data_IF_427808239465
#
_entry.id   IF_427808239465
#
_cell.length_a   1.000
_cell.length_b   1.000
_cell.length_c   1.000
_cell.angle_alpha   90.00
_cell.angle_beta   90.00
_cell.angle_gamma   90.00
#
_symmetry.space_group_name_H-M   'P 1'
#
loop_
_entity.id
_entity.type
_entity.pdbx_description
1 polymer ?
#
# COMPACT_ATOMS: atom_id res chain seq x y z
N UNK A 1 -10.14 7.13 5.91
CA UNK A 1 -8.84 6.93 6.10
C UNK A 1 -8.14 6.79 7.82
N UNK A 2 -8.37 6.25 8.62
CA UNK A 2 -8.22 6.48 9.99
C UNK A 2 -6.83 5.29 10.26
N UNK A 3 -5.79 5.25 9.19
CA UNK A 3 -4.01 4.64 8.96
C UNK A 3 -3.75 5.67 9.74
N UNK A 4 -3.85 6.18 10.19
CA UNK A 4 -3.23 7.27 11.27
C UNK A 4 -2.12 6.59 11.75
N UNK A 5 -0.47 7.11 11.21
CA UNK A 5 0.24 7.37 11.72
C UNK A 5 0.27 7.42 13.62
N UNK A 6 0.26 5.68 14.25
CA UNK A 6 0.16 5.76 15.50
C UNK A 6 1.20 7.07 16.43
N UNK A 7 2.04 8.12 15.95
CA UNK A 7 3.25 8.80 16.58
C UNK A 7 2.86 10.40 16.57
N UNK A 8 1.59 10.72 15.53
CA UNK A 8 1.49 12.28 15.31
C UNK A 8 0.23 12.46 16.21
N UNK A 9 -0.51 11.65 16.70
CA UNK A 9 -1.91 11.97 17.01
C UNK A 9 -1.64 11.52 18.79
N UNK A 10 -1.22 12.99 19.58
CA UNK A 10 -0.98 13.27 21.12
C UNK A 10 -2.23 12.60 21.59
N UNK A 11 -2.14 12.11 22.44
CA UNK A 11 -3.12 11.09 22.89
C UNK A 11 -4.26 11.89 23.29
N UNK A 12 -5.24 11.43 22.65
CA UNK A 12 -6.71 12.26 22.92
C UNK A 12 -6.98 10.54 23.68
N UNK A 13 -7.39 10.45 25.32
CA UNK A 13 -7.64 9.87 26.31
C UNK A 13 -8.28 8.45 26.29
N UNK A 14 -8.88 8.65 25.14
CA UNK A 14 -10.08 8.03 24.64
C UNK A 14 -9.80 7.09 23.35
N UNK A 15 -9.07 7.19 22.51
CA UNK A 15 -8.84 6.41 20.91
C UNK A 15 -7.98 5.62 21.39
N UNK A 16 -8.05 4.22 20.68
CA UNK A 16 -7.12 3.08 20.96
C UNK A 16 -5.87 3.59 19.36
N UNK A 17 -4.59 3.34 19.83
CA UNK A 17 -3.55 3.07 19.07
C UNK A 17 -3.28 2.09 18.27
N UNK A 18 -3.02 2.09 16.79
CA UNK A 18 -2.72 1.05 15.85
C UNK A 18 -1.68 0.50 16.72
N UNK A 19 -0.58 -0.79 16.28
CA UNK A 19 0.76 -0.99 16.37
C UNK A 19 1.36 -0.14 14.78
N UNK A 20 2.73 -0.56 14.77
CA UNK A 20 3.65 -0.63 15.73
C UNK A 20 3.33 0.46 16.81
N UNK A 21 3.27 1.01 18.33
CA UNK A 21 3.17 1.92 18.69
C UNK A 21 4.28 2.19 19.66
N UNK A 22 5.22 3.17 19.20
CA UNK A 22 6.28 3.73 20.05
C UNK A 22 6.37 4.71 20.65
N UNK A 23 6.99 4.59 22.17
CA UNK A 23 7.43 5.35 23.26
C UNK A 23 8.23 5.85 23.61
N UNK A 24 8.70 6.98 23.41
CA UNK A 24 9.92 7.89 23.94
C UNK A 24 9.65 7.61 25.41
N UNK A 25 10.29 7.56 26.19
CA UNK A 25 10.87 7.56 27.91
C UNK A 25 11.76 8.88 28.19
N UNK A 26 11.55 9.53 29.29
CA UNK A 26 12.06 11.11 29.44
C UNK A 26 13.76 10.40 30.20
N UNK A 27 14.17 9.10 29.97
CA UNK A 27 15.36 8.29 30.03
C UNK A 27 16.32 8.18 29.50
N UNK A 28 15.64 8.42 28.05
CA UNK A 28 15.93 8.28 26.90
C UNK A 28 15.16 6.84 26.09
N UNK A 29 14.80 6.29 27.31
CA UNK A 29 14.48 4.80 26.30
C UNK A 29 13.23 4.56 25.66
N UNK A 30 13.38 4.12 24.38
CA UNK A 30 12.41 3.69 23.40
C UNK A 30 11.89 2.43 24.01
N UNK A 31 10.55 2.20 23.34
CA UNK A 31 9.65 1.02 23.58
C UNK A 31 8.71 1.05 22.69
N UNK A 32 8.57 0.01 21.59
CA UNK A 32 7.73 -0.12 20.47
C UNK A 32 6.98 -1.45 20.72
N UNK A 33 5.89 -1.30 20.61
CA UNK A 33 4.94 -2.65 21.38
C UNK A 33 4.23 -2.63 19.90
N UNK A 34 4.04 -4.33 19.57
CA UNK A 34 3.50 -4.76 18.18
C UNK A 34 3.06 -6.56 18.35
N UNK A 35 2.61 -6.55 16.81
CA UNK A 35 2.48 -8.00 16.73
C UNK A 35 2.79 -8.69 15.78
N UNK A 36 3.36 -10.13 15.88
CA UNK A 36 3.48 -10.54 14.55
C UNK A 36 3.02 -11.95 14.10
N UNK A 37 2.98 -12.52 13.19
CA UNK A 37 2.61 -13.67 12.65
C UNK A 37 0.52 -13.68 12.51
N UNK A 38 0.13 -12.40 12.39
CA UNK A 38 -1.44 -12.34 11.89
C UNK A 38 -2.19 -13.14 11.30
N UNK A 39 -2.45 -14.76 11.43
CA UNK A 39 -2.97 -15.45 10.54
C UNK A 39 -4.65 -15.92 11.47
N UNK A 40 -5.45 -16.02 10.75
CA UNK A 40 -6.77 -16.76 11.30
C UNK A 40 -7.35 -15.71 13.02
N UNK A 41 -6.60 -14.59 12.71
CA UNK A 41 -7.22 -14.17 14.08
C UNK A 41 -7.57 -12.55 13.92
N UNK A 42 -8.16 -11.90 14.76
CA UNK A 42 -8.28 -10.43 15.05
C UNK A 42 -7.26 -9.45 15.28
N UNK A 43 -6.67 -8.50 14.54
CA UNK A 43 -5.94 -7.39 14.66
C UNK A 43 -6.17 -6.88 16.10
N UNK A 44 -4.81 -6.76 16.92
CA UNK A 44 -4.97 -5.92 18.13
C UNK A 44 -5.20 -4.10 17.84
N UNK A 45 -5.78 -3.81 19.07
CA UNK A 45 -5.52 -1.77 19.06
C UNK A 45 -4.74 -2.08 20.75
N UNK A 46 -4.36 -0.77 21.08
CA UNK A 46 -3.71 -0.43 22.49
C UNK A 46 -4.56 0.63 22.80
N UNK A 47 -5.36 0.43 23.91
CA UNK A 47 -6.36 1.22 24.24
C UNK A 47 -5.59 1.53 25.69
N UNK A 48 -5.95 3.45 26.06
CA UNK A 48 -6.13 3.72 27.07
C UNK A 48 -6.67 3.41 28.12
N UNK A 49 -5.93 3.08 28.78
CA UNK A 49 -7.12 2.69 30.46
C UNK A 49 -6.99 3.73 31.59
N UNK A 50 -5.79 5.00 31.64
CA UNK A 50 -4.93 5.79 32.47
C UNK A 50 -4.25 4.95 33.38
N UNK A 51 -3.26 6.09 34.52
CA UNK A 51 -2.54 5.30 34.86
C UNK A 51 -1.10 5.16 34.23
N UNK A 52 -0.99 5.02 32.66
CA UNK A 52 0.24 4.66 32.19
C UNK A 52 -0.31 2.88 31.60
N UNK A 53 -1.07 2.72 31.56
CA UNK A 53 -1.80 1.28 31.52
C UNK A 53 -2.33 1.47 29.69
N UNK A 54 -2.12 0.78 29.17
CA UNK A 54 -2.55 0.14 28.13
C UNK A 54 -3.26 -1.20 27.63
N UNK A 55 -4.24 -1.19 27.19
CA UNK A 55 -5.29 -2.73 27.18
C UNK A 55 -5.31 -2.84 25.52
N UNK A 56 -5.21 -4.20 25.92
CA UNK A 56 -5.30 -5.22 23.81
C UNK A 56 -6.49 -5.24 23.81
N UNK A 57 -6.60 -4.52 22.64
CA UNK A 57 -8.30 -4.46 22.42
C UNK A 57 -8.25 -5.15 20.87
N UNK A 58 -9.11 -6.31 20.49
CA UNK A 58 -9.24 -7.30 18.99
C UNK A 58 -10.48 -6.62 18.58
N UNK A 59 -10.47 -6.50 17.36
CA UNK A 59 -11.62 -5.73 16.40
C UNK A 59 -12.43 -7.07 16.50
N UNK A 60 -13.80 -6.76 16.82
CA UNK A 60 -14.90 -8.15 16.79
C UNK A 60 -15.32 -8.05 15.40
N UNK A 61 -16.17 -9.29 15.11
CA UNK A 61 -16.91 -9.71 14.18
C UNK A 61 -18.27 -8.66 14.77
N UNK A 62 -19.51 -8.60 13.35
CA UNK A 62 -20.54 -8.12 13.91
C UNK A 62 -21.48 -8.44 14.77
N UNK A 63 -21.30 -9.51 15.00
CA UNK A 63 -22.21 -10.03 16.43
C UNK A 63 -21.13 -10.05 17.43
N UNK A 64 -20.03 -9.72 17.85
CA UNK A 64 -19.31 -9.27 18.77
C UNK A 64 -18.12 -10.42 19.18
N UNK A 65 -18.61 -11.35 18.72
CA UNK A 65 -17.35 -11.97 18.95
C UNK A 65 -15.60 -12.02 17.99
N UNK A 66 -14.83 -11.78 19.60
CA UNK A 66 -13.74 -11.00 18.69
C UNK A 66 -13.05 -12.16 18.12
N UNK A 67 -12.78 -13.64 18.28
CA UNK A 67 -12.49 -14.70 17.06
C UNK A 67 -13.44 -15.86 17.49
N UNK A 68 -13.37 -16.42 15.89
CA UNK A 68 -13.86 -17.33 15.42
C UNK A 68 -12.78 -18.30 15.61
N UNK A 69 -13.03 -19.75 15.87
CA UNK A 69 -12.11 -20.61 15.57
C UNK A 69 -12.38 -22.38 15.56
N UNK A 70 -11.89 -23.09 14.62
CA UNK A 70 -12.55 -24.37 14.77
C UNK A 70 -12.18 -25.58 15.55
N UNK A 71 -10.43 -25.58 15.88
CA UNK A 71 -9.75 -26.68 16.58
C UNK A 71 -8.86 -26.56 17.50
N UNK A 72 -7.74 -25.83 16.60
CA UNK A 72 -6.72 -24.93 17.28
C UNK A 72 -6.70 -23.50 17.10
N UNK A 73 -5.98 -23.39 18.30
CA UNK A 73 -5.74 -21.79 18.45
C UNK A 73 -4.27 -21.56 18.46
N UNK A 74 -4.10 -20.67 17.27
CA UNK A 74 -2.46 -20.12 17.54
C UNK A 74 -2.42 -18.51 17.17
N UNK A 75 -2.58 -18.06 18.37
CA UNK A 75 -2.61 -16.34 18.65
C UNK A 75 -1.24 -16.03 17.90
N UNK A 76 -1.59 -14.44 17.31
CA UNK A 76 -0.35 -14.14 17.08
C UNK A 76 0.48 -13.73 17.94
N UNK A 77 1.95 -13.64 17.83
CA UNK A 77 2.63 -13.07 18.96
C UNK A 77 2.63 -11.84 19.27
N UNK A 78 2.63 -11.37 20.24
CA UNK A 78 3.20 -9.84 21.27
C UNK A 78 4.00 -9.42 21.48
N UNK A 79 4.97 -8.40 21.01
CA UNK A 79 6.01 -8.53 21.72
C UNK A 79 6.53 -7.28 21.70
N UNK A 80 7.24 -6.65 23.19
CA UNK A 80 7.77 -5.28 22.95
C UNK A 80 9.50 -5.31 22.59
N UNK A 81 9.98 -4.42 21.68
CA UNK A 81 11.03 -4.16 21.55
C UNK A 81 11.46 -3.15 22.30
N UNK A 82 12.59 -2.70 23.41
CA UNK A 82 13.38 -2.40 23.73
C UNK A 82 14.77 -1.55 23.25
N UNK A 83 15.20 -0.46 23.35
CA UNK A 83 15.73 0.04 22.70
C UNK A 83 16.77 1.12 23.29
N UNK A 84 17.81 1.53 23.76
CA UNK A 84 18.57 2.74 24.25
C UNK A 84 18.80 4.04 23.13
N UNK A 85 18.41 3.31 22.13
CA UNK A 85 18.75 4.84 21.08
C UNK A 85 17.62 4.51 19.93
N UNK A 86 17.05 5.45 19.10
CA UNK A 86 16.20 5.10 18.04
C UNK A 86 16.80 4.27 16.48
N UNK A 87 18.13 4.29 16.78
CA UNK A 87 19.18 3.23 15.26
C UNK A 87 18.45 2.51 15.65
N UNK A 88 19.31 1.68 16.76
CA UNK A 88 18.76 0.48 17.28
C UNK A 88 17.39 -0.48 17.22
N UNK A 89 16.30 0.49 17.57
CA UNK A 89 14.88 0.35 17.23
C UNK A 89 14.64 -0.61 15.44
N UNK A 90 15.24 0.63 14.66
CA UNK A 90 15.29 0.27 13.07
C UNK A 90 16.42 -0.81 12.61
N UNK A 91 17.26 -1.12 13.39
CA UNK A 91 18.03 -2.00 13.13
C UNK A 91 17.31 -3.84 12.97
N UNK A 92 16.36 -4.01 14.27
CA UNK A 92 15.39 -5.05 14.86
C UNK A 92 14.85 -5.56 13.53
N UNK A 93 15.21 -7.16 13.47
CA UNK A 93 14.41 -8.20 12.55
C UNK A 93 13.85 -8.78 13.34
N UNK A 94 13.01 -8.66 14.87
CA UNK A 94 12.16 -9.46 15.47
C UNK A 94 11.12 -9.78 14.91
N UNK A 95 9.84 -9.04 14.14
CA UNK A 95 9.13 -9.65 13.17
C UNK A 95 8.88 -10.12 12.79
N UNK A 96 10.20 -10.46 11.61
CA UNK A 96 11.16 -11.66 10.79
C UNK A 96 10.96 -12.41 11.67
N UNK A 97 11.49 -13.16 12.64
CA UNK A 97 11.94 -13.92 13.43
C UNK A 97 10.57 -14.46 14.32
N UNK A 98 9.86 -13.79 14.24
CA UNK A 98 8.80 -14.10 14.98
C UNK A 98 7.38 -14.97 13.61
N UNK A 99 7.80 -15.13 12.71
CA UNK A 99 7.15 -15.43 11.23
C UNK A 99 7.91 -16.50 11.20
N UNK A 100 7.08 -17.78 10.49
CA UNK A 100 7.75 -18.76 9.95
C UNK A 100 8.15 -18.72 8.13
N UNK A 101 9.17 -19.50 8.21
CA UNK A 101 9.65 -19.38 6.56
C UNK A 101 8.61 -20.05 5.79
N UNK A 102 8.89 -20.05 4.37
CA UNK A 102 8.28 -20.69 3.00
C UNK A 102 8.19 -21.90 3.68
N UNK A 103 7.46 -22.78 2.99
CA UNK A 103 7.04 -23.84 3.11
C UNK A 103 8.22 -24.06 1.84
N UNK A 104 9.10 -25.71 2.46
CA UNK A 104 9.98 -25.69 2.00
C UNK A 104 9.56 -26.43 0.13
N UNK A 105 8.21 -26.76 -0.23
CA UNK A 105 7.71 -27.27 -1.50
C UNK A 105 7.78 -26.49 -2.33
N UNK A 106 7.36 -24.93 -1.72
CA UNK A 106 6.93 -23.84 -2.85
C UNK A 106 7.94 -22.92 -2.98
N UNK A 107 8.36 -22.78 -4.99
CA UNK A 107 9.20 -21.92 -5.16
C UNK A 107 8.79 -20.56 -5.12
N UNK A 108 9.63 -19.87 -4.44
CA UNK A 108 9.53 -18.42 -4.85
C UNK A 108 11.00 -17.41 -5.27
N UNK A 109 11.62 -18.25 -6.52
CA UNK A 109 12.96 -17.84 -6.66
C UNK A 109 12.41 -16.63 -7.61
N UNK A 110 11.51 -16.79 -8.56
CA UNK A 110 10.64 -15.83 -9.45
C UNK A 110 9.74 -14.65 -8.64
N UNK A 111 9.93 -14.41 -7.46
CA UNK A 111 9.94 -13.11 -6.67
C UNK A 111 11.11 -12.33 -6.92
N UNK A 112 10.63 -11.15 -7.67
CA UNK A 112 11.63 -9.51 -7.96
C UNK A 112 11.80 -8.00 -7.53
N UNK A 113 12.76 -8.07 -6.96
CA UNK A 113 12.05 -6.51 -6.91
C UNK A 113 12.62 -5.68 -7.81
N UNK A 114 11.84 -4.24 -8.31
CA UNK A 114 12.01 -3.94 -9.03
C UNK A 114 11.37 -1.90 -8.82
N UNK A 115 11.26 -1.32 -9.95
CA UNK A 115 10.83 0.10 -9.90
C UNK A 115 10.12 -0.50 -11.50
N UNK A 116 8.42 0.95 -10.60
CA UNK A 116 7.95 0.88 -11.48
C UNK A 116 7.29 2.55 -11.47
N UNK A 117 6.74 2.92 -13.01
CA UNK A 117 5.46 3.66 -13.11
C UNK A 117 4.23 3.89 -12.83
N UNK A 118 3.58 5.18 -12.89
CA UNK A 118 1.94 4.49 -12.89
C UNK A 118 1.28 5.85 -13.52
N UNK A 119 0.22 5.23 -14.54
CA UNK A 119 -0.54 6.27 -14.70
C UNK A 119 -1.63 6.57 -13.53
N UNK A 120 -1.19 7.01 -12.61
CA UNK A 120 -2.05 7.18 -11.56
C UNK A 120 -1.73 8.85 -10.92
N UNK A 121 -1.12 9.48 -10.57
CA UNK A 121 -0.90 10.58 -10.30
C UNK A 121 -1.41 11.45 -10.41
N UNK A 122 -1.86 11.83 -12.45
CA UNK A 122 -2.06 12.47 -12.93
C UNK A 122 -3.62 12.47 -12.89
N UNK A 123 -4.52 11.12 -12.12
CA UNK A 123 -5.51 11.22 -11.72
C UNK A 123 -6.06 11.71 -10.25
N UNK A 124 -5.24 11.32 -9.29
CA UNK A 124 -5.05 11.78 -7.91
C UNK A 124 -4.26 13.11 -7.04
N UNK A 125 -3.34 13.45 -8.22
CA UNK A 125 -2.75 14.47 -7.77
C UNK A 125 -2.84 15.43 -8.36
N UNK A 126 -2.60 15.22 -9.92
CA UNK A 126 -3.18 16.42 -10.60
C UNK A 126 -3.99 16.93 -11.25
N UNK A 127 -5.06 15.57 -11.17
CA UNK A 127 -6.62 15.80 -11.75
C UNK A 127 -6.44 16.09 -13.03
N UNK A 128 -5.25 15.95 -13.74
CA UNK A 128 -5.23 15.81 -15.60
C UNK A 128 -6.29 14.93 -16.21
N UNK A 129 -6.17 13.83 -15.31
CA UNK A 129 -6.88 12.45 -15.97
C UNK A 129 -8.04 11.91 -15.17
N UNK A 130 -8.93 11.20 -15.75
CA UNK A 130 -10.01 10.26 -15.02
C UNK A 130 -9.88 8.98 -14.52
N UNK A 131 -10.06 8.60 -13.75
CA UNK A 131 -9.89 6.47 -13.70
C UNK A 131 -11.32 5.96 -14.68
N UNK A 132 -12.28 7.13 -15.25
CA UNK A 132 -13.31 6.67 -15.93
C UNK A 132 -13.29 6.96 -17.42
N UNK A 133 -13.63 6.10 -17.75
CA UNK A 133 -14.03 6.50 -19.56
C UNK A 133 -14.76 8.44 -19.84
N UNK A 134 -13.65 8.69 -20.47
CA UNK A 134 -13.89 10.30 -20.18
C UNK A 134 -13.20 10.77 -21.80
N UNK A 135 -13.17 12.20 -22.04
CA UNK A 135 -12.10 13.01 -22.97
C UNK A 135 -10.87 13.03 -22.24
N UNK A 136 -10.57 12.99 -21.30
CA UNK A 136 -9.32 12.83 -20.70
C UNK A 136 -9.46 11.78 -19.75
N UNK A 137 -9.65 10.65 -19.72
CA UNK A 137 -9.26 9.17 -19.71
C UNK A 137 -7.52 8.50 -19.59
N UNK A 138 -7.62 8.56 -18.30
CA UNK A 138 -5.76 8.21 -18.09
C UNK A 138 -5.60 6.95 -18.51
N UNK A 139 -6.56 5.89 -18.19
CA UNK A 139 -5.91 4.57 -18.83
C UNK A 139 -6.35 4.27 -20.41
N UNK A 140 -6.10 4.93 -21.07
CA UNK A 140 -6.10 4.79 -22.58
C UNK A 140 -4.75 4.19 -23.30
N UNK A 141 -4.93 3.74 -24.84
CA UNK A 141 -4.13 2.88 -25.39
C UNK A 141 -2.59 3.91 -25.78
N UNK A 142 -3.00 4.80 -26.33
CA UNK A 142 -2.39 5.49 -26.74
C UNK A 142 -1.11 6.51 -25.28
N UNK A 143 -2.06 6.88 -24.44
CA UNK A 143 -1.18 7.41 -22.95
C UNK A 143 -0.07 6.08 -22.60
N UNK A 144 -1.00 5.15 -22.20
CA UNK A 144 -0.76 4.14 -21.71
C UNK A 144 0.73 3.27 -22.31
N UNK A 145 0.72 3.50 -23.73
CA UNK A 145 2.01 3.31 -24.32
C UNK A 145 2.68 4.24 -24.71
N UNK A 146 2.53 5.54 -24.36
CA UNK A 146 3.55 6.21 -24.14
C UNK A 146 4.22 6.89 -22.70
N UNK A 147 3.74 5.95 -21.62
CA UNK A 147 4.15 5.61 -20.53
C UNK A 147 5.19 4.36 -20.23
N UNK A 148 4.54 3.29 -21.24
CA UNK A 148 5.52 2.59 -21.57
C UNK A 148 6.45 2.50 -21.74
N UNK A 149 6.78 3.46 -23.15
CA UNK A 149 8.38 3.65 -23.96
C UNK A 149 8.95 4.73 -23.08
N UNK A 150 8.44 5.44 -22.25
CA UNK A 150 9.18 6.52 -21.35
C UNK A 150 9.90 5.51 -20.32
N UNK A 151 8.90 4.47 -19.65
CA UNK A 151 9.29 3.45 -19.28
C UNK A 151 10.67 2.94 -19.29
N UNK A 152 10.41 2.12 -20.20
CA UNK A 152 11.29 1.47 -20.86
C UNK A 152 13.00 2.24 -21.00
N UNK A 153 12.72 3.17 -22.05
CA UNK A 153 13.71 4.14 -22.18
C UNK A 153 14.46 4.64 -20.87
N UNK A 154 13.78 4.47 -19.66
CA UNK A 154 14.79 5.15 -18.13
C UNK A 154 14.75 3.67 -17.34
N UNK A 155 14.47 2.51 -18.24
CA UNK A 155 14.80 0.99 -17.16
C UNK A 155 14.02 0.85 -15.85
N UNK A 156 12.53 1.24 -15.52
CA UNK A 156 11.72 0.68 -15.22
C UNK A 156 11.47 -0.31 -15.95
N UNK A 157 10.62 -0.85 -14.94
CA UNK A 157 10.59 -3.09 -15.64
C UNK A 157 8.89 -2.66 -14.83
N UNK A 158 8.41 -1.78 -15.20
CA UNK A 158 6.79 -2.08 -14.71
C UNK A 158 6.09 -0.97 -14.72
N UNK A 159 4.69 -0.83 -15.39
CA UNK A 159 3.83 0.01 -15.62
C UNK A 159 2.40 -0.21 -14.82
N UNK A 160 2.26 0.84 -13.28
CA UNK A 160 0.94 0.68 -13.44
C UNK A 160 -0.07 1.83 -14.06
N UNK A 161 -1.10 0.79 -14.22
CA UNK A 161 -2.57 1.96 -14.78
C UNK A 161 -3.49 1.63 -14.32
N UNK A 162 -4.18 2.36 -13.59
CA UNK A 162 -5.48 2.44 -12.65
C UNK A 162 -6.58 2.78 -13.75
N UNK A 163 -7.82 2.36 -13.61
CA UNK A 163 -8.84 2.96 -14.74
C UNK A 163 -8.68 1.86 -15.74
N UNK A 164 -8.15 0.92 -15.87
CA UNK A 164 -7.84 0.19 -16.87
C UNK A 164 -9.38 -0.99 -17.37
N UNK A 165 -10.20 -1.17 -15.87
CA UNK A 165 -11.29 -1.91 -16.11
C UNK A 165 -12.33 -1.71 -16.12
N UNK A 166 -13.61 -2.27 -16.23
CA UNK A 166 -14.58 -1.67 -16.00
C UNK A 166 -15.08 -1.71 -14.91
N UNK A 167 -15.77 -1.12 -14.06
CA UNK A 167 -16.49 -0.51 -12.97
C UNK A 167 -16.17 0.89 -12.45
N UNK A 168 -15.03 1.21 -13.38
CA UNK A 168 -14.82 2.83 -12.41
C UNK A 168 -15.58 4.20 -13.60
N UNK A 169 -16.35 5.02 -12.48
CA UNK A 169 -17.48 5.69 -13.14
C UNK A 169 -16.78 7.33 -11.76
N UNK A 170 -17.54 8.18 -11.93
CA UNK A 170 -17.00 9.21 -11.18
C UNK A 170 -17.70 9.33 -10.05
N UNK A 171 -18.35 8.10 -9.76
CA UNK A 171 -18.67 8.25 -7.98
C UNK A 171 -18.62 7.02 -7.55
N UNK A 172 -17.27 6.05 -8.02
CA UNK A 172 -16.63 4.82 -7.57
C UNK A 172 -16.38 4.99 -6.40
N UNK A 173 -15.69 5.89 -6.18
CA UNK A 173 -15.19 5.90 -4.36
C UNK A 173 -16.82 6.37 -3.22
N UNK A 174 -17.04 6.46 -1.86
CA UNK A 174 -16.93 6.91 -1.08
C UNK A 174 -18.78 6.92 -1.20
N UNK A 175 -19.47 6.69 -2.31
CA UNK A 175 -20.81 6.04 -2.15
C UNK A 175 -21.50 5.48 -1.67
N UNK A 176 -20.59 4.07 -1.48
CA UNK A 176 -20.59 2.66 -1.28
C UNK A 176 -22.01 2.22 -2.23
N UNK A 177 -22.29 2.89 -3.70
CA UNK A 177 -23.30 2.55 -4.22
C UNK A 177 -23.11 1.89 -5.61
N UNK A 178 -21.17 1.99 -5.48
CA UNK A 178 -20.69 1.37 -6.71
C UNK A 178 -21.01 0.54 -7.50
N UNK A 179 -20.89 0.34 -9.00
CA UNK A 179 -21.11 -0.69 -9.89
C UNK A 179 -20.31 -1.54 -9.57
N UNK A 180 -19.89 -2.83 -9.13
CA UNK A 180 -19.18 -3.62 -9.07
C UNK A 180 -18.14 -3.98 -10.36
N UNK A 181 -16.64 -3.99 -9.55
CA UNK A 181 -15.46 -3.54 -10.51
C UNK A 181 -15.99 -5.07 -11.20
N UNK A 182 -14.96 -5.32 -12.50
CA UNK A 182 -14.56 -6.27 -13.10
C UNK A 182 -13.18 -6.63 -13.18
N UNK A 183 -12.46 -7.54 -13.03
CA UNK A 183 -11.17 -7.93 -12.99
C UNK A 183 -11.12 -8.62 -14.03
N UNK A 184 -11.37 -8.76 -14.55
CA UNK A 184 -11.19 -9.46 -16.45
C UNK A 184 -11.21 -8.77 -17.79
N UNK A 185 -12.15 -7.89 -17.51
CA UNK A 185 -12.79 -7.25 -18.39
C UNK A 185 -12.15 -5.58 -18.35
N UNK A 186 -11.35 -5.31 -19.55
CA UNK A 186 -11.09 -3.73 -19.92
C UNK A 186 -12.32 -2.76 -20.55
N UNK A 187 -11.98 -1.55 -20.22
CA UNK A 187 -13.07 -0.80 -20.76
C UNK A 187 -12.40 -0.50 -22.53
N UNK A 188 -13.12 0.17 -23.20
CA UNK A 188 -13.18 -0.37 -24.63
C UNK A 188 -12.04 0.39 -25.16
N UNK A 189 -11.58 1.39 -24.37
CA UNK A 189 -10.26 2.67 -24.79
C UNK A 189 -8.49 1.87 -24.49
N UNK A 190 -9.19 0.51 -23.33
CA UNK A 190 -7.97 -0.06 -22.81
C UNK A 190 -8.10 -1.55 -23.57
N UNK A 191 -7.23 -1.65 -24.44
CA UNK A 191 -6.80 -2.87 -25.08
C UNK A 191 -5.37 -3.76 -24.17
N UNK A 192 -6.02 -4.45 -23.17
CA UNK A 192 -4.85 -4.99 -22.50
C UNK A 192 -4.19 -6.06 -22.71
N UNK A 193 -4.29 -6.93 -23.72
CA UNK A 193 -3.62 -7.83 -24.66
C UNK A 193 -2.57 -7.27 -25.24
N UNK A 194 -2.81 -5.83 -26.15
CA UNK A 194 -1.95 -5.36 -26.73
C UNK A 194 -0.80 -4.62 -26.02
N UNK A 195 -1.84 -4.02 -25.02
CA UNK A 195 -0.72 -3.38 -23.91
C UNK A 195 0.24 -3.64 -23.65
N UNK A 196 -0.16 -5.11 -22.95
CA UNK A 196 0.60 -6.34 -22.11
C UNK A 196 2.28 -6.77 -23.06
N UNK A 197 1.28 -7.22 -24.19
CA UNK A 197 2.36 -7.73 -25.42
C UNK A 197 3.64 -6.93 -25.80
N UNK A 198 2.88 -5.45 -25.97
CA UNK A 198 3.68 -4.27 -26.51
C UNK A 198 4.58 -4.37 -25.56
N UNK A 199 4.19 -3.74 -24.10
CA UNK A 199 5.36 -3.61 -22.89
C UNK A 199 6.16 -4.69 -22.71
N UNK A 200 5.94 -6.20 -22.26
CA UNK A 200 7.01 -6.86 -22.57
C UNK A 200 7.63 -6.99 -24.00
N UNK A 201 7.19 -7.18 -25.14
CA UNK A 201 8.56 -6.80 -25.90
C UNK A 201 9.52 -5.48 -26.02
N UNK A 202 9.60 -4.57 -24.62
CA UNK A 202 10.57 -3.62 -24.83
C UNK A 202 10.91 -3.86 -23.11
N UNK A 203 10.57 -4.58 -22.62
CA UNK A 203 11.06 -4.78 -21.05
C UNK A 203 10.28 -4.30 -19.99
N UNK A 204 9.06 -4.04 -20.31
CA UNK A 204 8.07 -3.07 -19.28
C UNK A 204 6.93 -4.04 -18.64
N UNK A 205 6.67 -4.42 -18.04
CA UNK A 205 5.87 -5.41 -17.72
C UNK A 205 4.35 -4.20 -17.61
N UNK A 206 3.51 -4.94 -17.64
CA UNK A 206 2.39 -4.70 -16.92
C UNK A 206 2.44 -4.14 -14.74
N UNK A 207 2.07 -3.70 -14.41
CA UNK A 207 1.58 -3.37 -13.06
C UNK A 207 0.02 -3.27 -12.57
N UNK A 208 -0.52 -4.92 -12.31
CA UNK A 208 -1.80 -4.85 -12.53
C UNK A 208 -2.50 -4.25 -11.26
N UNK A 209 -3.88 -3.79 -11.67
CA UNK A 209 -4.97 -2.83 -10.69
C UNK A 209 -6.30 -3.44 -10.30
N UNK A 210 -6.26 -3.86 -9.02
CA UNK A 210 -7.13 -4.41 -8.59
C UNK A 210 -8.11 -3.17 -7.61
N UNK A 211 -8.64 -2.17 -7.78
CA UNK A 211 -9.39 -1.68 -6.84
C UNK A 211 -11.09 -2.52 -6.36
N UNK A 212 -11.26 -2.91 -4.84
CA UNK A 212 -12.60 -3.45 -5.13
C UNK A 212 -13.11 -2.88 -4.27
N UNK A 213 -13.16 -1.66 -4.34
CA UNK A 213 -14.13 -0.75 -3.67
C UNK A 213 -14.69 -1.06 -2.72
N UNK A 214 -14.40 -1.95 -1.70
CA UNK A 214 -14.62 -2.66 -0.57
C UNK A 214 -16.21 -3.78 -0.53
N UNK A 215 -15.62 -4.16 -2.36
CA UNK A 215 -16.82 -5.05 -2.36
C UNK A 215 -16.03 -6.78 -2.53
N UNK A 216 -15.58 -7.35 -1.02
CA UNK A 216 -15.18 -8.21 -1.03
C UNK A 216 -15.37 -9.58 -1.63
N UNK A 217 -16.59 -10.10 -1.51
CA UNK A 217 -17.06 -10.98 -2.11
C UNK A 217 -16.59 -11.10 -3.20
N UNK A 218 -17.38 -9.97 -4.50
CA UNK A 218 -17.00 -9.68 -5.72
C UNK A 218 -15.68 -9.87 -6.13
N UNK A 219 -14.75 -9.23 -5.30
CA UNK A 219 -13.51 -9.79 -5.75
C UNK A 219 -12.87 -11.10 -5.77
N UNK A 220 -13.29 -11.81 -4.67
CA UNK A 220 -13.10 -13.01 -4.48
C UNK A 220 -13.71 -13.92 -5.16
N UNK A 221 -14.86 -13.58 -5.60
CA UNK A 221 -15.81 -14.70 -6.85
C UNK A 221 -15.05 -14.76 -8.34
N UNK A 222 -14.06 -13.26 -8.47
CA UNK A 222 -13.69 -13.12 -9.81
C UNK A 222 -11.96 -13.19 -9.65
N UNK A 223 -11.45 -13.56 -8.31
CA UNK A 223 -9.86 -13.88 -8.14
C UNK A 223 -9.06 -14.37 -8.89
N UNK A 224 -9.49 -16.04 -9.51
CA UNK A 224 -9.11 -16.88 -9.44
C UNK A 224 -9.05 -16.97 -11.01
N UNK A 225 -10.27 -16.00 -11.55
CA UNK A 225 -10.01 -15.55 -13.45
C UNK A 225 -8.98 -14.45 -13.55
N UNK A 226 -8.92 -13.54 -12.72
CA UNK A 226 -8.46 -12.30 -12.39
C UNK A 226 -6.48 -12.65 -12.77
N UNK A 227 -6.24 -14.06 -11.78
CA UNK A 227 -4.76 -13.98 -11.85
C UNK A 227 -4.32 -14.66 -12.68
N UNK A 228 -5.43 -15.77 -13.56
CA UNK A 228 -5.07 -16.69 -14.57
C UNK A 228 -5.28 -15.62 -15.70
N UNK A 229 -5.77 -14.53 -16.04
CA UNK A 229 -5.86 -13.52 -17.16
C UNK A 229 -4.05 -13.07 -16.92
N UNK A 230 -3.54 -12.09 -15.64
CA UNK A 230 -2.49 -11.76 -15.66
C UNK A 230 -1.10 -12.33 -15.83
N UNK A 231 -1.39 -13.69 -15.23
CA UNK A 231 -0.22 -14.88 -15.34
C UNK A 231 -0.03 -14.89 -16.63
N UNK A 232 -1.38 -15.25 -17.83
CA UNK A 232 -1.36 -15.56 -19.14
C UNK A 232 -0.63 -13.94 -20.00
N UNK A 233 -1.09 -12.77 -19.44
CA UNK A 233 -0.25 -11.58 -20.50
C UNK A 233 0.80 -11.44 -19.98
N UNK A 234 1.31 -12.07 -18.88
CA UNK A 234 2.78 -11.45 -18.17
C UNK A 234 3.27 -10.43 -16.97
N UNK A 235 1.98 -10.06 -16.50
CA UNK A 235 2.18 -9.66 -15.21
C UNK A 235 2.56 -10.06 -14.62
N UNK A 236 3.45 -9.54 -13.42
CA UNK A 236 3.81 -10.02 -12.20
C UNK A 236 3.89 -9.60 -10.82
N UNK A 237 3.01 -8.16 -10.61
CA UNK A 237 3.02 -7.48 -9.98
C UNK A 237 1.68 -7.25 -10.14
N UNK A 238 0.94 -7.25 -8.75
CA UNK A 238 -0.44 -6.65 -8.39
C UNK A 238 -0.55 -5.53 -7.52
N UNK A 239 -1.07 -4.81 -7.58
CA UNK A 239 -1.50 -3.08 -6.57
C UNK A 239 -3.02 -3.85 -6.63
N UNK A 240 -3.18 -4.21 -5.28
CA UNK A 240 -4.38 -4.24 -4.70
C UNK A 240 -4.80 -2.65 -4.02
N UNK A 241 -6.25 -2.43 -4.15
CA UNK A 241 -7.13 -1.19 -3.49
C UNK A 241 -8.58 -1.72 -2.59
N UNK A 242 -8.54 -1.06 -1.93
CA UNK A 242 -9.64 -0.81 -0.63
C UNK A 242 -10.50 -0.04 -0.33
N UNK A 243 -10.33 1.10 -1.03
CA UNK A 243 -11.30 2.13 -1.15
C UNK A 243 -12.92 1.84 -0.05
N UNK A 244 -13.35 2.65 0.53
CA UNK A 244 -14.05 2.49 0.64
C UNK A 244 -15.03 1.25 2.34
N UNK A 245 -13.51 0.70 2.30
CA UNK A 245 -13.63 -0.24 3.39
C UNK A 245 -13.18 -0.10 4.89
N UNK A 246 -13.53 1.48 4.81
CA UNK A 246 -12.97 2.32 6.75
C UNK A 246 -13.79 1.38 7.73
N UNK A 247 -13.29 1.31 8.79
CA UNK A 247 -13.85 1.08 10.47
C UNK A 247 -14.81 -0.06 9.94
N UNK A 248 -15.71 0.10 10.40
CA UNK A 248 -16.67 -0.90 10.86
C UNK A 248 -17.85 -1.13 9.24
N UNK A 249 -17.11 -1.08 8.10
CA UNK A 249 -18.12 -0.94 7.05
C UNK A 249 -17.61 -2.15 6.01
N UNK A 250 -16.85 -3.25 5.97
CA UNK A 250 -17.03 -4.01 5.09
C UNK A 250 -18.19 -4.80 5.05
N UNK A 251 -19.27 -4.78 3.86
CA UNK A 251 -20.14 -5.31 3.38
C UNK A 251 -19.80 -7.60 3.28
N UNK A 252 -20.38 -8.09 4.12
CA UNK A 252 -20.44 -9.56 3.76
C UNK A 252 -21.54 -9.83 4.00
N UNK A 253 -21.50 -10.86 2.93
CA UNK A 253 -23.30 -11.41 2.47
C UNK A 253 -22.86 -12.90 3.05
N UNK A 254 -23.73 -13.15 4.08
CA UNK A 254 -23.68 -14.72 4.82
C UNK A 254 -24.50 -15.68 4.17
N UNK A 255 -24.20 -16.83 4.58
CA UNK A 255 -24.69 -17.96 3.56
C UNK A 255 -26.23 -17.92 3.26
N UNK A 256 -26.79 -17.50 4.77
CA UNK A 256 -28.37 -17.11 4.26
C UNK A 256 -28.74 -16.05 3.59
N UNK A 257 -28.19 -15.18 3.01
CA UNK A 257 -28.57 -14.09 2.47
C UNK A 257 -28.23 -12.33 3.22
N UNK A 258 -28.51 -12.51 4.59
CA UNK A 258 -28.44 -11.30 5.36
C UNK A 258 -27.12 -10.51 4.87
N UNK A 259 -27.03 -9.65 5.12
CA UNK A 259 -25.73 -8.67 5.50
C UNK A 259 -25.27 -8.83 6.83
N UNK A 260 -24.09 -8.98 7.13
CA UNK A 260 -23.21 -7.66 7.99
C UNK A 260 -22.00 -6.96 7.87
N UNK A 261 -21.64 -5.91 8.56
CA UNK A 261 -20.55 -4.94 8.57
C UNK A 261 -19.55 -5.61 9.72
N UNK A 262 -18.89 -5.57 8.71
CA UNK A 262 -17.61 -6.29 9.17
C UNK A 262 -16.54 -5.43 9.75
N UNK A 263 -15.34 -5.01 10.38
CA UNK A 263 -14.22 -4.67 10.61
C UNK A 263 -13.40 -4.61 9.80
N UNK A 264 -12.33 -3.62 8.92
CA UNK A 264 -11.61 -3.51 7.99
C UNK A 264 -10.17 -4.88 8.93
N UNK A 265 -9.79 -4.26 9.94
CA UNK A 265 -8.65 -4.82 10.45
C UNK A 265 -9.40 -5.97 11.64
N UNK A 266 -10.61 -6.80 11.37
CA UNK A 266 -11.52 -7.88 12.05
C UNK A 266 -10.72 -9.35 10.99
N UNK A 267 -10.87 -10.15 11.69
CA UNK A 267 -10.65 -11.78 11.32
C UNK A 267 -11.14 -11.78 9.80
N UNK A 268 -12.45 -11.42 9.43
CA UNK A 268 -12.95 -11.82 8.03
C UNK A 268 -11.97 -11.21 7.29
N UNK A 269 -11.13 -9.98 6.80
CA UNK A 269 -10.08 -9.36 6.33
C UNK A 269 -9.20 -10.11 6.42
N UNK A 270 -8.39 -10.30 7.56
CA UNK A 270 -7.45 -11.12 7.58
C UNK A 270 -7.32 -12.51 7.00
N UNK A 271 -8.47 -13.06 6.94
CA UNK A 271 -8.32 -14.18 6.01
C UNK A 271 -8.79 -13.82 4.63
N UNK A 272 -9.43 -13.12 4.43
CA UNK A 272 -9.36 -12.63 2.68
C UNK A 272 -7.68 -11.48 2.18
N UNK A 273 -7.79 -11.13 2.76
CA UNK A 273 -5.66 -10.98 2.23
C UNK A 273 -5.03 -12.09 2.29
N UNK A 274 -4.92 -13.22 3.21
CA UNK A 274 -4.49 -14.44 3.37
C UNK A 274 -4.83 -15.15 2.06
N UNK A 275 -5.75 -15.26 1.90
CA UNK A 275 -6.66 -15.86 0.66
C UNK A 275 -6.23 -15.49 -0.71
N UNK A 276 -5.90 -13.90 -0.94
CA UNK A 276 -5.48 -13.20 -1.85
C UNK A 276 -4.11 -13.71 -2.32
N UNK A 277 -3.35 -13.60 -0.73
CA UNK A 277 -1.58 -13.68 -1.14
C UNK A 277 -1.71 -15.15 -1.63
N UNK A 278 -2.20 -15.83 -1.17
CA UNK A 278 -1.81 -17.35 -1.39
C UNK A 278 -2.06 -17.87 -3.13
N UNK A 279 -3.31 -17.56 -3.07
CA UNK A 279 -3.93 -17.73 -4.98
C UNK A 279 -3.11 -16.48 -5.40
N UNK A 280 -2.33 -15.10 -5.07
CA UNK A 280 -1.17 -15.17 -5.83
C UNK A 280 -0.18 -16.28 -6.40
N UNK A 281 0.81 -16.40 -5.02
CA UNK A 281 1.27 -17.36 -4.94
C UNK A 281 1.21 -18.62 -6.17
N UNK A 282 0.07 -19.20 -5.97
CA UNK A 282 -0.43 -20.24 -7.08
C UNK A 282 -0.13 -19.88 -8.65
N UNK A 283 -0.17 -18.44 -9.07
CA UNK A 283 -0.34 -17.48 -10.22
C UNK A 283 1.15 -17.30 -10.77
N UNK A 284 2.31 -16.94 -9.80
CA UNK A 284 3.38 -16.05 -9.42
C UNK A 284 2.93 -14.82 -9.65
N UNK A 285 2.45 -14.68 -8.51
CA UNK A 285 1.86 -13.52 -8.65
C UNK A 285 2.52 -11.93 -7.65
N UNK A 286 3.20 -11.06 -7.45
CA UNK A 286 3.33 -10.39 -6.07
C UNK A 286 2.04 -9.68 -6.05
N UNK A 287 1.95 -9.57 -4.86
CA UNK A 287 0.98 -8.61 -3.83
C UNK A 287 1.64 -7.19 -3.63
N UNK A 288 0.89 -5.83 -4.48
CA UNK A 288 1.21 -4.67 -3.39
C UNK A 288 0.07 -4.25 -2.91
N UNK A 289 -0.29 -3.97 -1.33
CA UNK A 289 -1.49 -3.99 -1.00
C UNK A 289 -1.66 -2.42 -0.51
N UNK A 290 -2.20 -1.14 -0.64
CA UNK A 290 -2.88 -0.62 -0.50
C UNK A 290 -4.33 -0.54 0.65
N UNK A 291 -4.64 0.44 1.18
CA UNK A 291 -5.51 0.22 2.35
C UNK A 291 -5.25 -1.14 3.46
N UNK A 292 -4.39 -1.65 3.39
CA UNK A 292 -4.02 -2.64 4.09
C UNK A 292 -4.11 -2.97 5.26
N UNK A 293 -4.05 -3.99 6.33
CA UNK A 293 -3.98 -4.24 7.32
C UNK A 293 -2.59 -4.03 7.97
N UNK A 294 -2.20 -3.97 8.92
CA UNK A 294 -0.63 -3.02 9.63
C UNK A 294 -0.12 -4.85 9.62
N UNK A 295 1.38 -4.18 9.13
CA UNK A 295 2.26 -5.58 8.51
C UNK A 295 2.90 -6.13 9.83
N UNK A 296 2.73 -7.54 9.57
CA UNK A 296 3.29 -8.60 11.30
C UNK A 296 4.09 -9.41 10.14
N UNK A 297 4.75 -9.26 9.66
CA UNK A 297 6.04 -9.90 9.03
C UNK A 297 5.90 -11.32 8.12
N UNK A 298 4.61 -11.48 7.76
CA UNK A 298 4.34 -12.26 6.87
C UNK A 298 4.83 -12.59 5.57
N UNK A 299 5.61 -11.70 5.25
CA UNK A 299 6.33 -11.46 3.92
C UNK A 299 7.60 -12.17 4.19
N UNK A 300 7.96 -13.21 5.67
CA UNK A 300 8.80 -14.04 5.39
C UNK A 300 8.30 -15.31 5.19
N UNK A 301 7.25 -15.87 5.49
CA UNK A 301 6.02 -16.91 4.98
C UNK A 301 5.38 -16.69 3.94
N UNK A 302 5.25 -15.50 3.38
CA UNK A 302 4.76 -15.57 2.01
C UNK A 302 5.41 -14.56 1.21
N UNK A 303 7.28 -14.67 0.82
CA UNK A 303 7.52 -13.61 0.05
C UNK A 303 7.17 -12.45 -1.17
N UNK A 304 6.02 -13.25 -1.99
CA UNK A 304 5.23 -12.61 -2.68
C UNK A 304 4.17 -11.62 -2.08
N UNK A 305 4.18 -11.46 -0.67
CA UNK A 305 3.83 -10.26 -0.30
C UNK A 305 4.46 -9.47 -0.34
N UNK A 306 5.08 -8.18 -1.13
CA UNK A 306 6.63 -7.90 -1.54
C UNK A 306 5.96 -6.54 -0.81
N UNK A 307 5.29 -5.78 -0.91
CA UNK A 307 5.15 -4.33 -0.16
C UNK A 307 3.40 -4.07 0.33
N UNK A 308 3.13 -3.17 1.14
CA UNK A 308 2.13 -2.71 1.27
C UNK A 308 1.98 -0.85 1.58
N UNK A 309 1.01 -0.35 1.68
CA UNK A 309 0.98 0.78 2.03
C UNK A 309 1.02 1.20 3.61
N UNK A 310 -0.29 1.00 4.25
CA UNK A 310 -0.53 1.13 5.68
C UNK A 310 -0.76 1.85 6.72
N UNK A 311 -0.57 3.10 5.97
CA UNK A 311 -0.03 4.59 6.42
C UNK A 311 -0.55 5.72 5.59
N UNK A 312 -0.69 6.95 5.38
CA UNK A 312 -0.91 7.82 4.55
C UNK A 312 0.47 7.87 4.13
N UNK A 313 0.39 7.81 2.71
CA UNK A 313 1.38 7.80 1.81
C UNK A 313 1.31 8.80 0.91
N UNK A 314 2.25 9.22 -0.35
CA UNK A 314 2.41 9.96 -1.20
C UNK A 314 0.42 10.45 -1.57
N UNK A 315 -0.39 9.39 -1.82
CA UNK A 315 -1.64 9.36 -2.39
C UNK A 315 -2.19 10.46 -1.12
N UNK A 316 -2.22 10.86 0.26
CA UNK A 316 -2.89 11.48 0.80
C UNK A 316 -2.37 12.88 0.28
N UNK A 317 -1.54 13.35 -0.15
CA UNK A 317 -0.78 14.92 -0.55
C UNK A 317 -1.77 15.10 -1.81
N UNK A 318 -2.39 14.29 -2.87
CA UNK A 318 -3.15 14.22 -4.17
C UNK A 318 -4.51 14.90 -3.76
N UNK A 319 -5.00 14.80 -1.73
CA UNK A 319 -6.62 15.48 -1.89
C UNK A 319 -6.46 15.85 -0.37
N UNK A 320 -5.31 16.26 0.47
CA UNK A 320 -5.28 16.80 1.42
C UNK A 320 -3.41 16.93 2.13
N UNK A 321 -3.19 16.79 3.26
CA UNK A 321 -1.76 16.98 3.65
C UNK A 321 -1.37 16.03 4.90
N UNK A 322 -0.26 15.51 4.35
CA UNK A 322 0.38 14.82 6.06
C UNK A 322 1.16 15.82 6.99
N UNK A 323 1.51 16.95 6.46
CA UNK A 323 2.17 17.82 7.03
C UNK A 323 3.80 17.42 6.96
N UNK A 324 4.58 17.91 7.46
CA UNK A 324 5.88 18.15 6.96
C UNK A 324 6.76 16.94 8.05
N UNK A 325 6.26 16.98 9.24
CA UNK A 325 6.64 15.58 10.25
C UNK A 325 6.34 14.21 9.68
N UNK A 326 5.41 14.06 9.38
CA UNK A 326 4.68 12.64 8.46
C UNK A 326 5.67 11.65 8.84
N UNK A 327 7.02 12.28 7.36
CA UNK A 327 7.89 11.49 6.87
C UNK A 327 9.24 11.03 7.98
N UNK A 328 9.05 11.57 9.01
CA UNK A 328 10.04 11.50 9.95
C UNK A 328 9.34 10.85 11.02
N UNK A 329 8.20 10.95 11.36
CA UNK A 329 7.61 9.84 11.89
C UNK A 329 7.06 8.06 11.64
N UNK A 330 6.78 8.13 9.85
CA UNK A 330 6.77 6.53 9.98
C UNK A 330 7.90 5.72 10.12
N UNK A 331 9.67 5.98 9.78
CA UNK A 331 10.46 5.44 10.19
C UNK A 331 10.61 4.37 11.41
N UNK A 332 9.90 5.16 12.53
CA UNK A 332 9.88 4.96 14.27
C UNK A 332 8.31 4.17 14.27
N UNK A 333 7.18 4.29 13.37
CA UNK A 333 6.15 3.37 13.13
C UNK A 333 6.03 2.72 12.17
N UNK A 334 5.37 3.06 11.39
CA UNK A 334 4.43 1.55 10.00
C UNK A 334 5.76 0.81 9.73
N UNK A 335 6.91 1.74 9.32
CA UNK A 335 8.53 0.99 8.76
C UNK A 335 8.58 -0.15 10.05
N UNK A 336 8.86 0.13 10.91
CA UNK A 336 8.76 -0.87 11.73
C UNK A 336 8.64 -2.48 11.70
N UNK A 337 7.74 -2.55 10.77
CA UNK A 337 6.83 -3.50 11.26
C UNK A 337 6.88 -4.08 9.05
N UNK A 338 7.66 -2.97 8.28
CA UNK A 338 8.30 -3.69 6.92
C UNK A 338 8.46 -3.07 6.12
N UNK A 339 8.06 -3.31 4.78
CA UNK A 339 8.46 -2.43 3.45
C UNK A 339 6.93 -1.62 3.45
N UNK A 340 6.72 -0.43 3.01
CA UNK A 340 5.91 0.10 2.48
C UNK A 340 6.20 1.02 1.16
N UNK A 341 4.80 1.24 0.62
CA UNK A 341 4.90 1.58 -1.07
C UNK A 341 4.12 2.58 -0.37
N UNK A 342 5.27 3.64 -0.36
CA UNK A 342 4.88 5.04 -0.15
C UNK A 342 4.75 5.54 -1.18
N UNK A 343 4.58 5.29 -2.20
CA UNK A 343 4.55 5.81 -4.21
C UNK A 343 5.70 7.44 -3.78
N UNK A 344 6.82 7.52 -3.77
CA UNK A 344 7.78 8.67 -3.52
C UNK A 344 8.22 9.15 -4.81
N UNK A 345 8.62 10.29 -5.30
CA UNK A 345 8.75 10.86 -6.10
C UNK A 345 8.42 12.15 -7.10
N UNK A 346 7.76 12.73 -6.42
CA UNK A 346 6.98 13.74 -7.04
C UNK A 346 8.05 15.29 -7.13
N UNK A 347 8.76 15.34 -8.43
CA UNK A 347 8.96 16.74 -8.33
C UNK A 347 8.28 18.13 -8.73
N UNK A 348 7.17 17.91 -9.08
CA UNK A 348 6.05 18.89 -9.10
C UNK A 348 5.55 19.15 -7.43
N UNK A 349 5.85 19.62 -6.82
CA UNK A 349 5.37 19.78 -5.80
C UNK A 349 4.17 20.81 -4.77
N UNK A 350 4.64 22.08 -6.36
CA UNK A 350 3.35 23.41 -5.96
C UNK A 350 2.49 23.51 -7.12
N UNK A 351 1.57 24.25 -6.94
CA UNK A 351 0.32 24.88 -7.64
C UNK A 351 0.36 23.91 -9.18
N UNK A 352 0.04 22.68 -8.77
CA UNK A 352 -0.13 22.05 -9.72
C UNK A 352 -1.55 20.44 -10.47
N UNK A 353 -2.76 21.01 -8.85
CA UNK A 353 -4.01 20.53 -9.51
C UNK A 353 -4.31 21.12 -9.84
N UNK A 354 -5.19 20.40 -10.79
CA UNK A 354 -6.10 21.27 -11.38
C UNK A 354 -8.05 20.99 -9.93
N UNK A 355 -8.56 21.95 -10.18
CA UNK A 355 -9.64 22.08 -9.40
C UNK A 355 -10.98 20.48 -9.62
N UNK A 356 -10.90 20.33 -11.20
CA UNK A 356 -11.09 19.08 -11.63
C UNK A 356 -10.67 18.75 -13.16
N UNK A 357 -10.79 17.35 -13.16
CA UNK A 357 -9.92 17.22 -14.48
C UNK A 357 -10.91 17.64 -15.64
N UNK A 358 -10.08 18.01 -16.59
CA UNK A 358 -10.19 19.25 -17.41
C UNK A 358 -10.60 20.98 -17.35
N UNK A 359 -10.26 21.22 -16.02
CA UNK A 359 -10.13 22.35 -15.82
C UNK A 359 -8.99 23.03 -15.54
N UNK A 360 -9.25 24.25 -16.49
CA UNK A 360 -7.87 25.63 -16.49
C UNK A 360 -7.12 26.07 -14.94
N UNK A 361 -8.51 25.78 -14.23
CA UNK A 361 -8.43 26.56 -12.65
C UNK A 361 -7.38 25.15 -11.58
N UNK A 362 -6.35 25.64 -11.30
CA UNK A 362 -5.15 25.03 -10.20
C UNK A 362 -6.07 25.99 -8.92
N UNK A 363 -6.07 24.37 -8.18
CA UNK A 363 -6.03 24.66 -6.45
C UNK A 363 -4.82 24.50 -6.23
N UNK A 364 -4.88 26.01 -5.44
CA UNK A 364 -3.09 26.65 -5.08
C UNK A 364 -3.16 26.11 -3.49
N UNK A 365 -4.37 25.35 -2.99
CA UNK A 365 -3.67 24.73 -1.38
C UNK A 365 -3.14 23.20 -1.88
N UNK A 366 -3.26 23.14 -2.96
CA UNK A 366 -2.68 21.43 -3.24
C UNK A 366 -1.61 21.40 -3.30
N UNK A 367 -0.36 21.40 -2.53
CA UNK A 367 0.73 22.05 -2.09
C UNK A 367 1.07 20.14 -1.32
N UNK A 368 2.59 19.39 -2.05
CA UNK A 368 2.88 18.63 -1.64
C UNK A 368 4.00 18.87 -0.15
N UNK A 369 3.94 18.54 0.79
CA UNK A 369 4.62 19.20 1.67
C UNK A 369 6.46 18.59 1.98
N UNK A 370 7.00 18.62 0.93
CA UNK A 370 8.23 18.10 0.34
C UNK A 370 9.35 19.15 -0.09
N UNK A 371 10.65 18.32 -0.68
CA UNK A 371 11.19 18.53 -1.44
C UNK A 371 11.94 17.80 -2.68
N UNK A 372 12.64 18.43 -3.39
CA UNK A 372 12.99 17.19 -4.17
C UNK A 372 14.10 16.42 -3.80
N UNK A 373 15.00 16.96 -3.03
CA UNK A 373 15.78 16.39 -1.92
C UNK A 373 15.14 15.46 -0.98
N UNK A 374 14.02 15.40 -0.32
CA UNK A 374 13.30 14.41 0.52
C UNK A 374 12.58 13.91 0.14
N UNK A 375 12.11 14.02 -1.58
CA UNK A 375 11.75 13.35 -2.18
C UNK A 375 13.17 11.73 -2.76
N UNK A 376 13.73 12.25 -3.09
CA UNK A 376 15.36 11.55 -3.13
C UNK A 376 15.57 10.53 -1.85
N UNK A 377 15.63 11.10 -0.74
CA UNK A 377 15.47 10.57 0.15
C UNK A 377 15.05 9.45 0.48
N UNK A 378 13.45 9.43 0.21
CA UNK A 378 12.70 8.10 0.72
C UNK A 378 13.17 6.87 -0.17
N UNK A 379 13.38 7.37 -0.95
CA UNK A 379 13.80 5.70 -2.05
C UNK A 379 15.07 5.00 -1.37
N UNK A 380 15.93 5.66 -0.02
CA UNK A 380 16.57 5.31 0.63
C UNK A 380 16.00 4.53 2.02
N UNK A 381 15.54 5.89 2.46
CA UNK A 381 14.93 5.67 3.58
C UNK A 381 13.59 4.82 4.08
N UNK A 382 12.76 4.62 3.11
CA UNK A 382 11.08 3.80 3.11
C UNK A 382 11.71 2.77 2.28
N UNK A 383 12.07 1.39 3.28
CA UNK A 383 12.03 0.48 2.42
C UNK A 383 11.33 -0.31 1.79
N UNK A 384 11.35 -0.69 0.78
CA UNK A 384 10.56 -1.03 -0.71
C UNK A 384 10.82 -2.09 -1.46
N UNK A 385 10.53 -3.00 -1.06
CA UNK A 385 11.47 -4.16 -3.04
C UNK A 385 10.60 -4.02 -3.73
N UNK A 386 9.55 -3.25 -4.04
CA UNK A 386 9.01 -2.43 -5.22
C UNK A 386 8.44 -1.15 -5.45
N UNK A 387 9.66 -0.27 -5.81
CA UNK A 387 9.66 1.35 -5.35
C UNK A 387 8.93 2.14 -6.64
N UNK A 388 7.93 2.86 -6.53
CA UNK A 388 7.12 3.52 -7.73
C UNK A 388 7.91 4.96 -7.48
N UNK A 389 8.21 5.65 -9.12
CA UNK A 389 8.45 6.78 -9.44
C UNK A 389 7.18 7.47 -9.98
N UNK A 390 6.75 8.09 -8.90
CA UNK A 390 5.11 8.60 -8.97
C UNK A 390 4.61 9.35 -10.08
N UNK A 391 5.77 10.47 -10.00
CA UNK A 391 5.14 11.43 -11.05
C UNK A 391 5.13 11.39 -12.69
N UNK A 392 4.61 12.23 -13.02
CA UNK A 392 4.34 12.50 -14.60
C UNK A 392 5.70 12.43 -15.38
N UNK A 393 5.69 11.56 -16.22
CA UNK A 393 6.80 11.67 -17.49
C UNK A 393 7.59 13.09 -17.47
N UNK A 394 6.76 14.23 -17.97
CA UNK A 394 7.05 15.66 -18.38
C UNK A 394 7.79 16.58 -16.92
N UNK A 395 7.69 15.85 -15.41
CA UNK A 395 8.12 16.46 -14.33
C UNK A 395 9.37 15.90 -14.10
N UNK A 396 9.79 14.83 -14.52
CA UNK A 396 10.61 13.78 -14.35
C UNK A 396 11.90 14.69 -15.60
N UNK A 397 11.76 14.83 -16.67
CA UNK A 397 12.16 15.86 -18.20
C UNK A 397 12.83 16.74 -17.88
N UNK A 398 11.78 17.67 -17.06
CA UNK A 398 12.69 18.92 -16.53
C UNK A 398 13.59 18.79 -15.00
N UNK A 399 13.57 17.63 -14.44
CA UNK A 399 14.83 17.22 -13.53
C UNK A 399 15.54 16.20 -13.86
N UNK A 400 16.50 16.24 -14.59
CA UNK A 400 17.17 14.91 -15.46
C UNK A 400 18.35 14.67 -14.49
N UNK A 401 18.85 14.82 -13.49
CA UNK A 401 20.17 14.42 -12.26
C UNK A 401 19.11 14.38 -11.39
N UNK A 402 18.57 14.77 -11.05
CA UNK A 402 17.46 13.85 -9.92
C UNK A 402 16.56 13.08 -10.27
N UNK A 403 15.91 12.92 -11.54
CA UNK A 403 15.71 11.89 -11.99
C UNK A 403 16.67 10.28 -12.67
N UNK A 404 18.02 10.85 -11.98
CA UNK A 404 19.01 9.68 -12.70
C UNK A 404 19.59 8.96 -11.00
N UNK A 405 19.10 9.90 -9.97
CA UNK A 405 19.37 9.39 -9.19
C UNK A 405 17.70 8.12 -9.00
N UNK A 406 16.70 8.39 -8.81
CA UNK A 406 15.47 7.44 -8.67
C UNK A 406 15.95 6.37 -9.55
N UNK A 407 16.73 6.38 -10.90
CA UNK A 407 17.25 5.39 -11.69
C UNK A 407 17.83 4.51 -11.21
N UNK A 408 18.68 4.92 -10.41
CA UNK A 408 20.35 4.32 -9.58
C UNK A 408 20.07 3.68 -8.56
N UNK A 409 19.20 4.36 -7.82
CA UNK A 409 18.78 3.92 -6.14
C UNK A 409 18.71 2.59 -6.28
N UNK A 410 19.47 1.69 -5.89
CA UNK A 410 18.96 -0.05 -5.34
C UNK A 410 17.71 -0.14 -4.82
N UNK A 411 16.80 -1.26 -5.04
CA UNK A 411 15.62 -1.50 -4.37
C UNK A 411 15.95 -2.22 -3.22
N UNK A 412 17.23 -3.10 -3.56
CA UNK A 412 17.35 -4.23 -2.01
C UNK A 412 18.93 -4.17 -1.74
N UNK A 413 18.73 -4.26 -0.49
CA UNK A 413 20.26 -4.04 0.43
C UNK A 413 21.04 -4.73 0.75
N UNK A 414 22.07 -5.11 0.45
CA UNK A 414 23.02 -6.34 1.35
C UNK A 414 22.99 -5.81 2.65
N UNK A 415 23.38 -4.82 2.93
CA UNK A 415 23.54 -4.29 4.31
C UNK A 415 22.82 -2.85 4.72
N UNK A 416 22.32 -2.70 5.83
CA UNK A 416 21.91 -0.79 5.98
C UNK A 416 22.70 -0.71 7.40
N UNK A 417 22.73 0.24 7.50
CA UNK A 417 23.42 0.93 8.86
C UNK A 417 22.74 2.24 9.42
N UNK A 418 22.45 2.41 10.13
CA UNK A 418 21.79 3.78 10.48
C UNK A 418 22.44 4.48 11.68
N UNK A 419 23.48 5.44 11.23
CA UNK A 419 24.63 6.21 11.76
C UNK A 419 24.23 7.11 12.62
N UNK A 420 23.03 7.70 12.55
CA UNK A 420 21.87 8.44 13.68
C UNK A 420 20.38 8.74 13.53
N UNK A 421 19.87 8.63 14.15
CA UNK A 421 18.42 9.19 13.97
C UNK A 421 17.79 9.76 15.16
N UNK A 422 16.79 10.27 15.37
CA UNK A 422 16.12 11.19 16.18
C UNK A 422 14.23 11.11 15.92
N UNK A 423 13.59 10.38 16.93
CA UNK A 423 12.42 10.02 16.61
C UNK A 423 11.73 11.85 16.27
N UNK A 424 10.65 11.63 15.31
CA UNK A 424 9.82 12.46 14.82
C UNK A 424 10.98 13.79 13.93
N UNK A 425 12.05 13.59 13.79
CA UNK A 425 13.13 14.90 13.36
C UNK A 425 13.88 14.25 12.67
N UNK A 426 14.42 13.12 12.01
CA UNK A 426 15.46 12.59 11.14
C UNK A 426 15.71 10.96 11.15
N UNK A 427 16.12 10.35 10.35
CA UNK A 427 16.96 9.51 9.63
C UNK A 427 17.93 9.46 9.13
#
# INVERSE_FOLDING_TARGET
HECSSAASDVYKRQDAAHTPLTIKKDNGLIISIHEANLINYSSMTLAPKGNGLLEVELYPWSDGTKVKLDNKITSPWRFIQIADNSSKLLDSDIILNLNEDPDENQDFSWVKPGKYMGVWWEMIGTNESTWWQSQNHGANNSKVKYYLDFASKNNFNGLLVEGWNKGWHPEWCCSGNGDPFSFTESVNDFDINYLSSYGNSIGVNLVGHHETGGQIQNYENQLEDAFKLYNRIGVKNIKTGYVNDVSKNIKKINPEGTVSREWHHGQYMIDHFQKVIETAAKYKLNIIKHEPIKDTGLRRKYPNFISREGAKGQEFNGFSSNGVNHATDLPFTRLLSGPMDYTPGIFQLNNFRYVSPGSDEIDKNAIVPSTIAKELALYVVYYSPMQMAADLPKHYIKHPEAFEFIKSVPVEWSKKNVIDSKISEFV
#
